data_IF_849144157345
#
_entry.id   IF_849144157345
#
_cell.length_a   1.000
_cell.length_b   1.000
_cell.length_c   1.000
_cell.angle_alpha   90.00
_cell.angle_beta   90.00
_cell.angle_gamma   90.00
#
_symmetry.space_group_name_H-M   'P 1'
#
loop_
_entity.id
_entity.type
_entity.pdbx_description
1 polymer ?
#
# COMPACT_ATOMS: atom_id res chain seq x y z
N UNK A 1 -23.62 -9.15 13.35
CA UNK A 1 -22.92 -8.50 14.52
C UNK A 1 -22.22 -7.29 14.60
N UNK A 2 -22.41 -6.13 14.96
CA UNK A 2 -22.17 -4.68 14.63
C UNK A 2 -20.64 -4.48 15.30
N UNK A 3 -20.14 -3.67 14.10
CA UNK A 3 -18.72 -3.51 14.34
C UNK A 3 -18.52 -2.24 15.02
N UNK A 4 -17.83 -1.90 16.47
CA UNK A 4 -17.98 -0.18 17.15
C UNK A 4 -17.40 0.36 16.16
N UNK A 5 -18.26 1.50 15.76
CA UNK A 5 -17.71 2.67 15.26
C UNK A 5 -16.18 3.71 15.85
N UNK A 6 -15.39 3.34 14.99
CA UNK A 6 -14.13 4.14 14.85
C UNK A 6 -14.59 5.80 15.15
N UNK A 7 -14.25 6.51 16.02
CA UNK A 7 -14.72 7.48 16.36
C UNK A 7 -13.40 8.31 15.54
N UNK A 8 -13.53 8.55 14.64
CA UNK A 8 -12.19 9.02 13.30
C UNK A 8 -11.11 8.18 13.09
N UNK A 9 -11.07 7.45 12.06
CA UNK A 9 -9.79 7.01 11.76
C UNK A 9 -8.43 7.94 12.01
N UNK A 10 -7.04 7.25 12.30
CA UNK A 10 -5.99 8.17 12.73
C UNK A 10 -5.97 8.90 11.09
N UNK A 11 -6.12 7.66 9.99
CA UNK A 11 -5.95 8.41 8.58
C UNK A 11 -7.09 8.49 8.24
N UNK A 12 -7.60 9.79 7.32
CA UNK A 12 -8.71 9.79 6.85
C UNK A 12 -8.44 8.53 5.84
N UNK A 13 -9.66 7.64 5.57
CA UNK A 13 -9.76 7.05 4.73
C UNK A 13 -10.57 7.19 3.61
N UNK A 14 -10.48 7.32 1.77
CA UNK A 14 -11.56 7.37 1.79
C UNK A 14 -11.57 6.45 0.22
N UNK A 15 -12.69 5.23 0.26
CA UNK A 15 -12.40 4.54 -1.09
C UNK A 15 -12.75 5.38 -2.35
N UNK A 16 -11.77 4.73 -3.41
CA UNK A 16 -11.63 5.30 -4.73
C UNK A 16 -12.86 4.76 -5.49
N UNK A 17 -12.66 3.61 -5.84
CA UNK A 17 -13.33 2.79 -6.10
C UNK A 17 -13.11 0.69 -5.40
N UNK A 18 -14.44 0.05 -5.65
CA UNK A 18 -14.35 -1.43 -4.59
C UNK A 18 -12.76 -1.57 -3.97
N UNK A 19 -12.03 -1.73 -2.68
CA UNK A 19 -11.35 -2.22 -2.35
C UNK A 19 -10.09 -1.50 -2.66
N UNK A 20 -10.10 -0.41 -3.06
CA UNK A 20 -8.88 0.76 -3.22
C UNK A 20 -8.91 2.27 -2.98
N UNK A 21 -8.05 2.50 -1.62
CA UNK A 21 -8.05 3.60 -0.65
C UNK A 21 -7.49 4.48 -0.74
N UNK A 22 -7.98 5.78 -1.18
CA UNK A 22 -6.70 7.04 -1.14
C UNK A 22 -7.11 6.85 1.10
N UNK A 23 -5.56 7.42 1.24
CA UNK A 23 -5.46 7.83 2.88
C UNK A 23 -4.18 8.87 2.65
N UNK A 24 -4.96 10.02 3.57
CA UNK A 24 -4.60 11.41 3.69
C UNK A 24 -3.97 11.66 5.13
N UNK A 25 -3.02 12.33 5.36
CA UNK A 25 -2.64 13.12 6.60
C UNK A 25 -2.01 14.30 6.26
N UNK A 26 -1.90 15.60 7.11
CA UNK A 26 -1.49 16.67 7.13
C UNK A 26 -0.73 16.90 5.83
N UNK A 27 0.77 16.00 5.82
CA UNK A 27 2.01 16.28 4.94
C UNK A 27 2.35 15.33 4.28
N UNK A 28 1.68 13.83 4.41
CA UNK A 28 0.99 13.35 3.15
C UNK A 28 0.38 12.75 2.93
N UNK A 29 0.32 11.10 2.01
CA UNK A 29 -1.24 10.65 1.59
C UNK A 29 -0.40 8.81 1.06
N UNK A 30 -1.41 7.93 0.79
CA UNK A 30 -0.61 6.97 -0.23
C UNK A 30 -1.71 6.49 -0.39
N UNK A 31 -1.82 5.37 -1.00
CA UNK A 31 -2.74 4.36 -1.66
C UNK A 31 -3.12 2.90 -0.72
N UNK A 32 -3.93 2.28 -0.45
CA UNK A 32 -4.06 0.88 0.08
C UNK A 32 -4.95 0.32 -0.63
N UNK A 33 -4.66 -0.89 -1.35
CA UNK A 33 -5.18 -2.38 -2.06
C UNK A 33 -5.41 -3.05 -1.87
N UNK A 34 -6.86 -3.02 -1.50
CA UNK A 34 -6.88 -4.45 -0.64
C UNK A 34 -7.13 -5.78 -1.69
N UNK A 35 -6.70 -6.95 -1.69
CA UNK A 35 -7.08 -8.08 -2.60
C UNK A 35 -7.56 -9.40 -2.15
N UNK A 36 -8.38 -9.72 -2.20
CA UNK A 36 -8.69 -11.20 -1.59
C UNK A 36 -8.91 -12.39 -3.03
N UNK A 37 -8.15 -13.25 -2.21
CA UNK A 37 -7.98 -14.57 -3.94
C UNK A 37 -8.08 -15.90 -3.22
N UNK A 38 -8.40 -16.71 -3.68
CA UNK A 38 -8.38 -18.22 -3.23
C UNK A 38 -8.30 -18.38 -1.60
N UNK A 39 -9.35 -17.61 -0.84
CA UNK A 39 -9.71 -17.44 0.53
C UNK A 39 -8.36 -17.18 1.36
N UNK A 40 -7.31 -16.16 0.65
CA UNK A 40 -6.19 -15.15 0.95
C UNK A 40 -7.23 -13.98 1.60
N UNK A 41 -6.23 -13.20 2.41
CA UNK A 41 -6.99 -11.79 1.96
C UNK A 41 -5.42 -11.01 2.35
N UNK A 42 -5.30 -9.79 1.82
CA UNK A 42 -4.15 -8.95 2.22
C UNK A 42 -4.34 -7.22 1.97
N UNK A 43 -3.22 -6.60 1.52
CA UNK A 43 -3.19 -5.18 1.46
C UNK A 43 -2.22 -5.15 0.89
N UNK A 44 -1.87 -4.27 0.15
CA UNK A 44 -0.49 -3.42 -1.01
C UNK A 44 -1.00 -2.16 -0.44
N UNK A 45 0.03 -1.66 0.89
CA UNK A 45 0.69 -0.59 0.61
C UNK A 45 1.50 0.34 -0.25
N UNK A 46 1.03 1.04 -0.72
CA UNK A 46 1.39 2.81 -1.95
C UNK A 46 1.94 3.57 -0.69
N UNK A 47 3.03 3.75 -0.36
CA UNK A 47 4.06 4.79 0.39
C UNK A 47 3.31 4.59 2.37
N UNK A 48 4.12 4.85 3.31
CA UNK A 48 3.66 4.61 4.77
C UNK A 48 3.87 5.71 5.64
N UNK A 49 4.08 7.28 4.98
CA UNK A 49 3.67 8.08 5.54
C UNK A 49 5.38 8.62 6.50
N UNK A 50 4.62 10.30 7.02
CA UNK A 50 5.96 10.86 7.20
C UNK A 50 6.30 10.38 8.80
N UNK A 51 5.40 10.15 9.78
CA UNK A 51 5.24 10.10 11.12
C UNK A 51 4.90 8.65 11.67
N UNK A 52 4.75 8.09 13.17
CA UNK A 52 4.33 7.39 13.83
C UNK A 52 2.50 7.15 13.59
N UNK A 53 1.67 8.54 13.72
CA UNK A 53 0.65 8.53 13.53
C UNK A 53 0.09 7.59 12.27
N UNK A 54 0.94 7.96 10.73
CA UNK A 54 0.45 7.59 10.26
C UNK A 54 0.68 5.92 9.70
N UNK A 55 1.57 5.61 10.78
CA UNK A 55 2.30 4.33 10.77
C UNK A 55 0.98 3.15 11.78
N UNK A 56 0.48 4.11 12.67
CA UNK A 56 -0.46 3.72 13.23
C UNK A 56 -1.81 3.34 13.05
N UNK A 57 -2.33 4.37 12.29
CA UNK A 57 -3.49 4.82 11.09
C UNK A 57 -3.33 3.12 10.21
N UNK A 58 -2.43 2.87 9.27
CA UNK A 58 -2.25 2.32 8.62
C UNK A 58 -1.99 0.77 9.31
N UNK A 59 -1.86 0.62 10.33
CA UNK A 59 -1.79 -0.72 11.21
C UNK A 59 -3.35 -1.09 11.36
N UNK A 60 -3.85 0.39 12.07
CA UNK A 60 -5.47 0.05 12.29
C UNK A 60 -6.74 -0.89 11.03
N UNK A 61 -5.65 -0.63 9.40
CA UNK A 61 -6.18 -0.75 8.58
C UNK A 61 -5.97 -2.12 8.18
N UNK A 62 -4.96 -2.84 8.42
CA UNK A 62 -4.14 -3.76 8.51
C UNK A 62 -5.05 -4.80 9.23
N UNK A 63 -5.62 -4.54 10.42
CA UNK A 63 -6.43 -5.10 11.48
C UNK A 63 -7.90 -4.84 10.73
N UNK A 64 -8.32 -3.77 10.27
CA UNK A 64 -10.21 -3.45 9.96
C UNK A 64 -9.98 -4.63 8.48
N UNK A 65 -9.28 -4.70 7.81
CA UNK A 65 -9.20 -5.84 6.18
C UNK A 65 -8.91 -7.15 6.91
N UNK A 66 -8.77 -7.01 8.01
CA UNK A 66 -8.22 -8.97 8.32
C UNK A 66 -7.13 -9.47 7.97
N UNK A 67 -6.34 -8.35 7.16
CA UNK A 67 -5.05 -8.58 5.58
C UNK A 67 -4.22 -9.73 6.40
N UNK A 68 -3.94 -11.13 6.43
CA UNK A 68 -2.70 -11.74 6.25
C UNK A 68 -1.88 -11.52 5.80
N UNK A 69 -1.61 -11.34 4.63
CA UNK A 69 -0.45 -11.03 3.93
C UNK A 69 -0.38 -9.11 3.33
N UNK A 70 0.89 -8.61 3.87
CA UNK A 70 1.14 -7.32 3.76
C UNK A 70 1.97 -6.81 2.83
N UNK A 71 1.84 -6.36 1.77
CA UNK A 71 3.29 -5.72 0.98
C UNK A 71 3.32 -4.34 0.95
N UNK A 72 4.63 -3.86 1.29
CA UNK A 72 4.61 -2.51 0.91
C UNK A 72 5.30 -2.06 -0.32
N UNK A 73 4.85 -0.92 -1.18
CA UNK A 73 5.62 -0.41 -1.85
C UNK A 73 5.70 0.85 -1.98
N UNK A 74 7.13 1.71 -2.19
CA UNK A 74 7.21 3.05 -1.62
C UNK A 74 7.33 3.87 -3.32
N UNK A 75 6.53 4.91 -3.76
CA UNK A 75 6.82 5.58 -4.73
C UNK A 75 7.96 6.25 -4.91
N UNK A 76 8.86 6.66 -3.90
CA UNK A 76 10.33 7.19 -3.94
C UNK A 76 11.08 6.92 -2.40
N UNK A 77 12.47 6.46 -2.11
CA UNK A 77 13.02 6.66 -1.36
C UNK A 77 13.29 8.48 -0.09
N UNK A 78 12.08 9.19 -0.31
CA UNK A 78 12.25 10.06 0.68
C UNK A 78 11.48 9.95 1.89
N UNK A 79 11.46 10.36 3.08
CA UNK A 79 11.29 9.96 4.24
C UNK A 79 10.03 9.94 4.25
N UNK A 80 9.36 10.91 4.32
CA UNK A 80 7.85 10.94 4.14
C UNK A 80 7.04 10.13 3.30
N UNK A 81 7.42 9.01 2.41
CA UNK A 81 7.08 7.72 2.25
C UNK A 81 7.71 6.59 2.48
N UNK A 82 8.89 6.55 3.19
CA UNK A 82 9.73 5.13 4.00
C UNK A 82 9.57 5.28 5.32
N UNK A 83 9.07 6.17 5.90
CA UNK A 83 8.86 6.51 7.60
C UNK A 83 8.50 5.18 8.28
N UNK A 84 7.08 4.41 7.60
CA UNK A 84 7.16 3.30 8.23
C UNK A 84 7.46 1.97 7.73
N UNK A 85 8.43 1.96 7.41
CA UNK A 85 8.91 1.17 6.65
C UNK A 85 9.45 -0.64 7.72
N UNK A 86 9.98 0.01 8.25
CA UNK A 86 10.86 -0.24 9.34
C UNK A 86 9.84 -1.18 10.06
N UNK A 87 9.37 -0.58 10.71
CA UNK A 87 8.12 -0.99 11.79
C UNK A 87 6.92 -1.85 11.03
N UNK A 88 6.33 -1.65 9.96
CA UNK A 88 5.38 -2.83 8.84
C UNK A 88 6.52 -4.09 8.75
N UNK A 89 7.94 -3.90 8.43
CA UNK A 89 8.33 -5.18 8.41
C UNK A 89 8.73 -5.80 9.49
N UNK A 90 9.19 -5.27 10.55
CA UNK A 90 9.19 -5.91 12.34
C UNK A 90 7.62 -6.74 12.34
N UNK A 91 6.77 -6.15 11.84
CA UNK A 91 5.42 -7.01 11.66
C UNK A 91 5.20 -7.86 10.94
N UNK A 92 6.25 -8.32 10.18
CA UNK A 92 6.11 -9.41 8.97
C UNK A 92 6.05 -8.78 7.40
N UNK A 93 5.35 -7.69 7.13
CA UNK A 93 5.12 -6.88 5.84
C UNK A 93 6.37 -7.25 5.19
N UNK A 94 6.02 -7.66 3.88
CA UNK A 94 6.88 -7.54 2.87
C UNK A 94 7.40 -5.78 1.87
N UNK A 95 8.47 -5.97 2.32
CA UNK A 95 8.88 -4.24 1.47
C UNK A 95 9.15 -4.78 -0.10
N UNK A 96 8.87 -4.13 -1.14
CA UNK A 96 8.83 -4.16 -2.56
C UNK A 96 9.87 -3.53 -2.90
N UNK A 97 10.84 -3.78 -3.38
CA UNK A 97 11.79 -3.03 -4.36
C UNK A 97 12.10 -3.76 -6.03
N UNK A 98 12.69 -2.29 -7.09
CA UNK A 98 12.72 -2.98 -8.09
C UNK A 98 13.15 -4.25 -8.34
N UNK A 99 13.35 -4.85 -9.41
CA UNK A 99 13.82 -5.85 -9.73
C UNK A 99 15.73 -5.41 -9.72
N UNK A 100 16.94 -6.23 -9.49
CA UNK A 100 18.06 -6.18 -9.99
C UNK A 100 18.22 -5.53 -11.60
N UNK A 101 18.88 -4.74 -11.37
CA UNK A 101 19.09 -4.50 -13.35
C UNK A 101 17.76 -3.40 -13.78
N UNK A 102 16.56 -3.05 -12.93
CA UNK A 102 15.38 -2.01 -13.43
C UNK A 102 16.12 -1.09 -13.88
N UNK A 103 15.64 -0.76 -15.03
CA UNK A 103 16.32 0.76 -15.47
C UNK A 103 15.00 2.02 -15.48
N UNK A 104 15.22 2.62 -15.84
CA UNK A 104 14.38 3.80 -15.76
C UNK A 104 13.53 3.73 -17.53
N UNK A 105 12.31 3.46 -17.53
CA UNK A 105 10.98 3.12 -18.13
C UNK A 105 10.96 1.28 -17.86
N UNK A 106 11.66 0.41 -17.49
CA UNK A 106 11.31 -0.66 -17.46
C UNK A 106 10.60 -1.14 -16.75
N UNK A 107 9.06 -1.61 -17.16
CA UNK A 107 7.94 -2.57 -16.34
C UNK A 107 8.58 -3.35 -15.88
N UNK A 108 8.30 -4.20 -14.48
CA UNK A 108 7.79 -5.13 -14.05
C UNK A 108 6.83 -5.26 -13.58
N UNK A 109 6.45 -6.41 -13.82
CA UNK A 109 5.12 -7.12 -12.82
C UNK A 109 5.39 -8.07 -12.02
N UNK A 110 4.31 -7.92 -10.66
CA UNK A 110 4.03 -9.06 -9.37
C UNK A 110 3.02 -9.24 -9.42
N UNK A 111 2.33 -10.35 -8.44
CA UNK A 111 1.25 -10.75 -7.60
C UNK A 111 1.46 -10.20 -6.32
N UNK A 112 0.67 -9.57 -5.70
CA UNK A 112 0.72 -9.04 -4.28
C UNK A 112 -0.82 -8.94 -4.03
N UNK A 113 -1.22 -10.40 -2.97
CA UNK A 113 -2.48 -10.31 -2.20
C UNK A 113 -3.08 -10.67 -3.52
N UNK A 114 -3.33 -11.42 -5.11
CA UNK A 114 -3.81 -11.46 -5.73
C UNK A 114 -4.16 -10.63 -7.07
N UNK A 115 -3.39 -9.77 -6.34
CA UNK A 115 -3.64 -8.15 -7.21
C UNK A 115 -2.43 -8.40 -8.21
N UNK A 116 -2.43 -7.98 -9.51
CA UNK A 116 -1.26 -8.05 -10.78
C UNK A 116 -0.81 -6.59 -10.30
N UNK A 117 0.16 -6.17 -10.21
CA UNK A 117 0.87 -4.56 -9.59
C UNK A 117 1.99 -4.59 -10.53
N UNK A 118 1.89 -3.69 -11.32
CA UNK A 118 3.08 -3.21 -12.24
C UNK A 118 3.52 -2.02 -11.78
N UNK A 119 4.82 -2.01 -11.59
CA UNK A 119 6.12 -0.63 -11.74
C UNK A 119 6.74 -0.48 -12.74
N UNK A 120 7.39 0.73 -12.62
CA UNK A 120 8.11 1.65 -13.80
C UNK A 120 8.52 2.62 -12.74
N UNK A 121 9.85 2.53 -13.01
CA UNK A 121 10.75 3.28 -12.86
C UNK A 121 10.72 4.26 -13.46
N UNK A 122 10.25 5.47 -12.97
CA UNK A 122 10.17 6.96 -13.54
C UNK A 122 10.88 8.00 -13.06
N UNK A 123 12.35 8.18 -13.64
CA UNK A 123 13.10 9.75 -12.82
C UNK A 123 12.08 10.48 -13.19
N UNK A 124 12.09 11.57 -12.01
CA UNK A 124 11.34 12.95 -12.10
C UNK A 124 11.62 13.63 -10.48
N UNK A 125 10.65 13.33 -9.39
CA UNK A 125 10.58 14.72 -8.34
C UNK A 125 12.17 14.15 -7.59
N UNK A 126 12.40 12.15 -7.81
CA UNK A 126 13.44 11.90 -7.07
C UNK A 126 14.31 10.72 -8.44
N UNK A 127 15.40 10.65 -8.52
CA UNK A 127 15.97 9.39 -9.21
C UNK A 127 15.29 8.06 -9.08
N UNK A 128 14.53 8.04 -8.00
CA UNK A 128 14.53 6.40 -7.53
C UNK A 128 12.62 6.37 -7.89
N UNK A 129 12.27 7.63 -7.92
CA UNK A 129 10.79 7.40 -8.36
C UNK A 129 10.17 6.39 -8.95
N UNK A 130 9.03 5.90 -8.92
CA UNK A 130 8.26 4.90 -9.72
C UNK A 130 6.67 5.22 -9.59
N UNK A 131 6.05 4.90 -10.46
CA UNK A 131 4.42 5.07 -11.05
C UNK A 131 4.51 3.42 -10.27
N UNK A 132 3.21 3.10 -9.92
CA UNK A 132 2.63 1.78 -8.85
C UNK A 132 1.10 1.72 -9.94
N UNK A 133 1.05 0.60 -10.83
CA UNK A 133 -0.21 0.40 -11.47
C UNK A 133 -0.94 -0.72 -11.49
N UNK A 134 -2.07 -1.08 -10.37
CA UNK A 134 -2.94 -2.02 -10.29
C UNK A 134 -3.90 -2.92 -11.07
N UNK A 135 -3.50 -3.96 -12.04
CA UNK A 135 -4.29 -4.20 -13.00
C UNK A 135 -5.03 -5.29 -12.68
N UNK A 136 -5.95 -5.51 -12.99
CA UNK A 136 -7.22 -6.65 -12.86
C UNK A 136 -7.49 -7.21 -11.30
N UNK A 137 -8.61 -5.89 -10.96
CA UNK A 137 -9.26 -6.26 -9.22
C UNK A 137 -10.35 -6.32 -9.37
N UNK A 138 -10.36 -7.98 -9.91
CA UNK A 138 -11.77 -8.66 -9.48
C UNK A 138 -12.16 -8.28 -8.18
N UNK A 139 -12.87 -7.56 -8.22
CA UNK A 139 -14.10 -7.49 -7.15
C UNK A 139 -14.65 -8.76 -6.95
N UNK A 140 -14.11 -9.66 -5.58
CA UNK A 140 -15.04 -10.47 -5.30
C UNK A 140 -17.04 -10.00 -4.72
N UNK A 141 -17.25 -10.47 -5.87
CA UNK A 141 -18.64 -10.35 -6.37
C UNK A 141 -19.53 -10.78 -5.04
N UNK A 142 -19.87 -9.91 -4.22
CA UNK A 142 -20.60 -10.03 -2.48
C UNK A 142 -22.01 -11.58 -3.09
#
# INVERSE_FOLDING_TARGET
MAVPAVTRPILALTELVPGVYAWRRASNGGIAVYGARDGGRGLLLVDTGADDRAIEGLQEWIEHFDAAEVSVINTHDHRDHTWGNAALAARGARLLAPPAGAEPGHRWETWLTGLQVECIPLPGPSPDSRAVIGRGVGFPRR
#
